data_IF_147266083812
#
_entry.id   IF_147266083812
#
_cell.length_a   1.000
_cell.length_b   1.000
_cell.length_c   1.000
_cell.angle_alpha   90.00
_cell.angle_beta   90.00
_cell.angle_gamma   90.00
#
_symmetry.space_group_name_H-M   'P 1'
#
loop_
_entity.id
_entity.type
_entity.pdbx_description
1 polymer ?
#
# COMPACT_ATOMS: atom_id res chain seq x y z
N UNK A 1 -12.59 14.32 -12.25
CA UNK A 1 -11.13 14.02 -12.63
C UNK A 1 -10.13 13.97 -11.50
N UNK A 2 -10.30 14.24 -10.45
CA UNK A 2 -9.86 13.60 -8.90
C UNK A 2 -9.68 12.18 -8.58
N UNK A 3 -10.77 11.52 -8.98
CA UNK A 3 -11.36 10.51 -8.56
C UNK A 3 -10.29 9.20 -9.58
N UNK A 4 -10.49 9.69 -11.19
CA UNK A 4 -9.89 8.87 -11.47
C UNK A 4 -8.49 8.91 -11.71
N UNK A 5 -7.46 9.96 -10.77
CA UNK A 5 -6.10 10.26 -10.92
C UNK A 5 -5.98 9.12 -8.87
N UNK A 6 -6.72 9.76 -8.41
CA UNK A 6 -7.16 8.47 -6.77
C UNK A 6 -6.85 7.12 -7.22
N UNK A 7 -7.85 6.83 -8.01
CA UNK A 7 -7.65 5.12 -8.50
C UNK A 7 -6.69 4.74 -9.02
N UNK A 8 -5.66 5.77 -9.88
CA UNK A 8 -5.22 4.82 -10.59
C UNK A 8 -4.03 5.02 -9.85
N UNK A 9 -3.99 5.86 -8.34
CA UNK A 9 -2.61 5.52 -7.98
C UNK A 9 -3.17 4.62 -6.83
N UNK A 10 -4.23 4.47 -6.47
CA UNK A 10 -4.61 3.45 -5.72
C UNK A 10 -4.25 1.86 -6.34
N UNK A 11 -4.23 2.36 -7.91
CA UNK A 11 -3.82 0.45 -8.06
C UNK A 11 -2.24 0.35 -8.18
N UNK A 12 -1.74 1.58 -8.68
CA UNK A 12 -0.73 2.21 -8.86
C UNK A 12 0.08 1.56 -7.54
N UNK A 13 0.19 2.19 -6.19
CA UNK A 13 0.40 1.63 -4.89
C UNK A 13 -0.25 0.01 -4.83
N UNK A 14 -1.08 -0.76 -5.42
CA UNK A 14 -1.29 -2.01 -4.68
C UNK A 14 -0.51 -2.67 -5.48
N UNK A 15 -0.35 -2.39 -6.60
CA UNK A 15 1.19 -3.12 -8.06
C UNK A 15 2.07 -3.23 -7.47
N UNK A 16 2.35 -1.97 -6.17
CA UNK A 16 3.59 -2.18 -5.51
C UNK A 16 4.12 -2.92 -5.08
N UNK A 17 2.96 -2.76 -4.09
CA UNK A 17 2.53 -4.19 -2.82
C UNK A 17 2.90 -4.92 -2.83
N UNK A 18 2.33 -5.99 -4.43
CA UNK A 18 2.79 -7.04 -4.80
C UNK A 18 3.60 -7.01 -5.33
N UNK A 19 4.16 -6.25 -5.43
CA UNK A 19 5.82 -6.97 -5.99
C UNK A 19 7.06 -6.44 -5.13
N UNK A 20 6.42 -5.96 -3.33
CA UNK A 20 7.26 -6.26 -2.53
C UNK A 20 6.88 -7.91 -1.85
N UNK A 21 6.34 -8.04 -1.99
CA UNK A 21 5.60 -9.15 -1.80
C UNK A 21 4.58 -9.47 0.38
N UNK A 22 4.05 -8.26 -0.13
CA UNK A 22 2.79 -7.57 0.96
C UNK A 22 1.70 -8.31 0.90
N UNK A 23 1.74 -9.63 0.07
CA UNK A 23 0.77 -10.73 -0.50
C UNK A 23 0.41 -12.09 0.49
N UNK A 24 -0.69 -12.09 0.63
CA UNK A 24 -0.71 -13.86 0.80
C UNK A 24 -1.10 -14.74 -0.29
N UNK A 25 -1.32 -15.89 0.01
CA UNK A 25 -1.59 -16.88 -1.10
C UNK A 25 -2.57 -17.87 -0.24
N UNK A 26 -3.71 -17.98 -0.34
CA UNK A 26 -4.13 -19.02 -0.21
C UNK A 26 -5.05 -19.93 -1.12
N UNK A 27 -4.88 -21.58 -0.10
CA UNK A 27 -4.80 -22.55 -1.70
C UNK A 27 -6.56 -23.18 -0.92
N UNK A 28 -7.05 -23.41 -1.93
CA UNK A 28 -8.50 -23.65 -2.12
C UNK A 28 -8.37 -25.39 -2.10
N UNK A 29 -9.40 -26.09 -1.63
CA UNK A 29 -9.75 -27.20 -1.14
C UNK A 29 -10.42 -27.93 -2.68
N UNK A 30 -10.26 -26.74 -3.86
CA UNK A 30 -10.41 -27.46 -4.94
C UNK A 30 -9.17 -27.11 -5.85
N UNK A 31 -8.14 -26.96 -5.53
CA UNK A 31 -7.09 -27.19 -6.31
C UNK A 31 -6.32 -26.03 -6.60
N UNK A 32 -7.63 -24.58 -6.75
CA UNK A 32 -7.44 -23.19 -7.02
C UNK A 32 -6.83 -22.08 -5.69
N UNK A 33 -5.89 -21.26 -5.71
CA UNK A 33 -5.22 -20.30 -5.29
C UNK A 33 -5.79 -18.92 -5.60
N UNK A 34 -6.23 -18.41 -4.61
CA UNK A 34 -6.69 -17.10 -3.96
C UNK A 34 -4.98 -16.01 -3.62
N UNK A 35 -5.23 -15.36 -4.27
CA UNK A 35 -4.06 -14.14 -3.82
C UNK A 35 -4.88 -13.07 -3.06
N UNK A 36 -4.69 -12.79 -1.69
CA UNK A 36 -5.23 -11.86 -0.83
C UNK A 36 -4.05 -10.45 -1.51
N UNK A 37 -4.27 -9.19 -1.52
CA UNK A 37 -3.76 -8.15 -1.39
C UNK A 37 -4.37 -6.52 -0.12
N UNK A 38 -3.09 -6.03 0.24
CA UNK A 38 -3.64 -5.30 1.09
C UNK A 38 -4.50 -4.22 0.25
N UNK A 39 -5.54 -3.53 0.57
CA UNK A 39 -6.22 -2.98 -0.21
C UNK A 39 -6.15 -1.18 0.47
N UNK A 40 -6.14 -0.40 -0.48
CA UNK A 40 -6.36 1.06 -0.52
C UNK A 40 -7.29 1.26 -0.62
N UNK A 41 -7.77 2.01 1.07
CA UNK A 41 -9.01 2.27 1.18
C UNK A 41 -9.41 3.39 1.05
N UNK A 42 -8.66 4.57 1.13
CA UNK A 42 -8.77 5.83 0.85
C UNK A 42 -7.45 6.27 0.36
N UNK A 43 -7.72 7.80 -0.67
CA UNK A 43 -6.35 8.62 -0.54
C UNK A 43 -6.95 9.96 -0.37
N UNK A 44 -6.14 10.60 0.29
CA UNK A 44 -6.22 12.06 0.63
C UNK A 44 -5.23 12.84 -0.59
N UNK A 45 -5.44 13.47 -1.02
CA UNK A 45 -4.78 14.19 -1.79
C UNK A 45 -4.01 15.26 -1.04
N UNK A 46 -2.43 15.54 -0.94
CA UNK A 46 -1.34 16.27 -0.70
C UNK A 46 -1.36 17.36 -1.43
N UNK A 47 0.16 18.25 -1.37
CA UNK A 47 0.86 17.74 -0.26
C UNK A 47 1.36 17.38 1.09
N UNK A 48 1.56 16.34 1.65
CA UNK A 48 1.70 15.43 0.85
C UNK A 48 0.69 14.33 1.07
N UNK A 49 0.48 13.41 -0.23
CA UNK A 49 -0.49 12.44 -0.76
C UNK A 49 -0.58 11.84 0.48
N UNK A 50 -1.27 11.33 0.85
CA UNK A 50 -1.98 10.13 2.19
C UNK A 50 -2.80 9.39 1.70
N UNK A 51 -2.44 7.71 2.09
CA UNK A 51 -3.25 6.75 1.49
C UNK A 51 -2.99 5.81 2.83
N UNK A 52 -4.75 5.43 2.85
CA UNK A 52 -4.80 4.24 4.48
C UNK A 52 -4.81 3.05 3.69
N UNK A 53 -4.41 2.37 3.61
CA UNK A 53 -4.03 0.82 3.52
C UNK A 53 -4.73 -0.28 4.57
N UNK A 54 -5.45 -0.88 4.19
CA UNK A 54 -6.09 -2.20 5.24
C UNK A 54 -5.41 -3.39 5.29
N UNK A 55 -4.69 -3.74 6.07
CA UNK A 55 -3.52 -4.44 5.76
C UNK A 55 -4.28 -6.00 5.83
N UNK A 56 -3.65 -7.05 5.58
CA UNK A 56 -4.18 -8.91 5.53
C UNK A 56 -4.06 -8.99 6.69
N UNK A 57 -5.23 -9.90 7.43
CA UNK A 57 -4.97 -10.30 8.80
C UNK A 57 -3.48 -10.64 9.08
N UNK A 58 -3.12 -10.99 9.90
CA UNK A 58 -1.22 -11.23 10.46
C UNK A 58 -0.39 -10.32 9.89
N UNK A 59 -0.66 -9.54 8.90
CA UNK A 59 0.32 -8.41 9.12
C UNK A 59 0.06 -7.23 10.00
N UNK A 60 1.48 -6.83 10.06
CA UNK A 60 1.79 -5.88 11.04
C UNK A 60 2.16 -4.31 10.46
N UNK A 61 2.36 -3.40 11.21
CA UNK A 61 2.80 -2.48 10.90
C UNK A 61 4.16 -2.19 10.67
N UNK A 62 5.23 -3.38 11.38
CA UNK A 62 6.27 -3.22 10.87
C UNK A 62 6.88 -4.09 8.85
N UNK A 63 5.40 -4.94 9.10
CA UNK A 63 5.71 -5.15 7.82
C UNK A 63 5.82 -4.34 6.29
N UNK A 64 5.07 -3.65 6.22
CA UNK A 64 4.91 -2.30 5.72
C UNK A 64 6.06 -0.90 6.23
N UNK A 65 6.66 -1.23 7.15
CA UNK A 65 7.77 -0.24 7.73
C UNK A 65 9.38 -0.69 6.78
N UNK A 66 9.51 -2.05 7.21
CA UNK A 66 10.36 -2.71 6.55
C UNK A 66 10.32 -2.68 5.00
N UNK A 67 9.38 -2.24 4.09
CA UNK A 67 9.37 -2.27 2.91
C UNK A 67 9.25 -0.84 2.20
N UNK A 68 9.38 -0.09 3.23
CA UNK A 68 8.95 1.54 3.00
C UNK A 68 10.02 1.97 1.79
N UNK A 69 11.10 1.60 1.87
CA UNK A 69 12.04 2.13 0.98
C UNK A 69 11.92 1.67 -0.19
N UNK A 70 11.32 0.12 -0.33
CA UNK A 70 11.29 -0.30 -1.82
C UNK A 70 9.91 0.35 -2.59
N UNK A 71 9.02 0.67 -1.30
CA UNK A 71 7.79 1.24 -1.81
C UNK A 71 8.12 2.47 -2.66
N UNK A 72 8.59 3.60 -1.54
CA UNK A 72 9.11 4.95 -2.57
C UNK A 72 9.80 4.55 -3.57
N UNK A 73 11.02 4.00 -3.80
CA UNK A 73 11.89 3.55 -5.03
C UNK A 73 10.75 3.28 -6.25
N UNK A 74 9.78 2.55 -6.06
CA UNK A 74 9.08 2.06 -7.04
C UNK A 74 7.93 2.66 -7.57
N UNK A 75 7.46 3.70 -6.30
CA UNK A 75 6.65 4.58 -6.84
C UNK A 75 7.25 6.09 -6.81
N UNK A 76 8.17 6.25 -7.51
CA UNK A 76 8.92 7.26 -7.49
C UNK A 76 9.30 8.51 -6.05
N UNK A 77 9.02 8.20 -5.29
CA UNK A 77 9.32 8.73 -4.22
C UNK A 77 10.21 9.18 -3.61
N UNK A 78 10.74 10.20 -2.87
CA UNK A 78 11.95 10.04 -1.76
C UNK A 78 11.68 9.61 -0.79
N UNK A 79 10.41 9.74 0.23
CA UNK A 79 10.48 8.87 1.11
C UNK A 79 8.79 8.11 1.35
N UNK A 80 8.59 7.27 1.88
CA UNK A 80 7.02 6.83 2.57
C UNK A 80 7.32 6.43 3.84
N UNK A 81 6.40 7.19 4.72
CA UNK A 81 6.10 7.10 5.91
C UNK A 81 4.97 6.20 6.33
N UNK A 82 5.21 5.50 7.02
CA UNK A 82 3.99 4.62 7.53
C UNK A 82 3.97 4.79 9.12
N UNK A 83 2.17 5.14 9.15
CA UNK A 83 2.00 5.29 10.47
C UNK A 83 0.54 4.43 11.03
N UNK A 84 0.43 3.68 12.07
CA UNK A 84 -0.52 2.96 12.69
C UNK A 84 -2.30 4.02 12.69
N UNK A 85 -2.79 3.68 12.28
CA UNK A 85 -4.13 4.62 11.79
C UNK A 85 -5.40 3.83 12.59
N UNK A 86 -4.82 2.38 13.33
CA UNK A 86 -6.31 2.05 13.90
C UNK A 86 -6.03 0.33 13.38
N UNK A 87 -6.73 -0.64 14.08
CA UNK A 87 -6.61 -2.36 14.01
C UNK A 87 -7.16 -2.38 12.62
N UNK A 88 -5.54 -3.18 12.30
CA UNK A 88 -5.66 -3.29 10.78
C UNK A 88 -5.82 -2.35 9.24
N UNK A 89 -5.38 -1.08 10.25
CA UNK A 89 -5.34 0.26 8.89
C UNK A 89 -4.19 0.69 9.11
N UNK A 90 -3.14 1.17 8.15
CA UNK A 90 -1.26 1.38 8.10
C UNK A 90 -1.79 2.37 7.05
N UNK A 91 -1.27 4.04 7.60
CA UNK A 91 -1.25 5.07 7.12
C UNK A 91 0.18 5.00 5.84
N UNK A 92 0.18 5.28 5.10
CA UNK A 92 1.09 5.66 4.08
C UNK A 92 1.25 7.03 3.60
N UNK A 93 2.34 7.80 4.05
CA UNK A 93 2.23 9.34 3.94
C UNK A 93 3.37 8.97 2.53
N UNK A 94 3.27 9.93 1.14
CA UNK A 94 4.16 9.76 0.42
C UNK A 94 4.66 10.87 0.01
N UNK A 95 6.25 11.32 0.56
CA UNK A 95 6.69 12.28 0.07
C UNK A 95 7.53 12.53 -0.93
N UNK A 96 7.07 13.40 -1.70
CA UNK A 96 7.94 13.26 -3.25
C UNK A 96 9.12 14.21 -3.10
N UNK A 97 10.21 13.69 -3.96
CA UNK A 97 11.50 13.72 -4.54
C UNK A 97 11.16 15.49 -4.55
N UNK A 98 12.50 16.09 -4.10
CA UNK A 98 12.62 17.67 -4.02
C UNK A 98 13.05 18.19 -5.62
N UNK A 99 12.78 19.18 -6.45
CA UNK A 99 13.19 19.51 -7.85
C UNK A 99 14.78 19.92 -7.62
#
# INVERSE_FOLDING_TARGET
MRQANDQLLALRVQDVLVGCGLTRVDFNIGGGRTLHVPQVVSVVAGPPVKLTIRALPGQTLDDFTRHAPAIADNLGMAEVRVAPLGPSLIGLELLPKPE
#
